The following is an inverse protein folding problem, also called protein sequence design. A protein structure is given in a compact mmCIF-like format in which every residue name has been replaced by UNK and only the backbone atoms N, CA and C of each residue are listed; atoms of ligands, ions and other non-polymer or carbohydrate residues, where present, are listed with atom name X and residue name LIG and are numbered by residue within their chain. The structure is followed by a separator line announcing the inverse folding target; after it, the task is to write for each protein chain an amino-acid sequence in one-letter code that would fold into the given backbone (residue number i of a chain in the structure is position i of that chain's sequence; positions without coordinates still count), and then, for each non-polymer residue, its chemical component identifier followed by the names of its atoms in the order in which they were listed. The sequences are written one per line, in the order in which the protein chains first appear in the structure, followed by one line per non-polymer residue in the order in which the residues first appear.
data_IF_215611049630
#
_entry.id   IF_215611049630
#
_cell.length_a   1.000
_cell.length_b   1.000
_cell.length_c   1.000
_cell.angle_alpha   90.00
_cell.angle_beta   90.00
_cell.angle_gamma   90.00
#
_symmetry.space_group_name_H-M   'P 1'
#
loop_
_entity.id
_entity.type
_entity.pdbx_description
1 polymer ?
#
# COMPACT_ATOMS: atom_id res chain seq x y z
N UNK A 1 12.18 1.26 -3.67
CA UNK A 1 11.36 1.10 -4.87
C UNK A 1 10.54 -0.13 -4.60
N UNK A 2 8.83 0.48 -5.46
CA UNK A 2 8.22 -0.77 -5.66
C UNK A 2 8.60 -2.04 -6.41
N UNK A 3 7.93 -2.97 -6.27
CA UNK A 3 7.82 -3.90 -7.41
C UNK A 3 6.37 -3.38 -7.96
N UNK A 4 6.05 -4.32 -9.08
CA UNK A 4 5.03 -3.33 -9.31
C UNK A 4 3.89 -4.43 -8.73
N UNK A 5 3.87 -5.56 -9.24
CA UNK A 5 3.15 -6.48 -8.51
C UNK A 5 2.66 -5.64 -6.64
N UNK A 6 3.76 -6.12 -6.19
CA UNK A 6 3.65 -5.06 -4.92
C UNK A 6 2.99 -3.75 -4.75
N UNK A 7 3.36 -3.09 -5.48
CA UNK A 7 2.20 -1.81 -5.38
C UNK A 7 0.57 -2.14 -5.88
N UNK A 8 0.24 -3.41 -7.04
CA UNK A 8 -1.14 -3.51 -7.23
C UNK A 8 -1.63 -4.33 -6.22
N UNK A 9 -0.66 -5.09 -5.08
CA UNK A 9 -0.93 -6.13 -4.14
C UNK A 9 -1.64 -4.88 -2.63
N UNK A 10 -0.70 -3.80 -2.48
CA UNK A 10 -0.97 -2.93 -1.85
C UNK A 10 -2.57 -2.33 -2.08
N UNK A 11 -2.59 -1.84 -3.41
CA UNK A 11 -3.46 -0.89 -3.71
C UNK A 11 -4.82 -1.58 -3.81
N UNK A 12 -5.05 -2.86 -4.02
CA UNK A 12 -6.13 -4.22 -4.29
C UNK A 12 -6.44 -4.32 -2.21
N UNK A 13 -5.10 -4.63 -1.90
CA UNK A 13 -5.67 -4.20 -0.14
C UNK A 13 -6.38 -3.19 0.20
N UNK A 14 -6.21 -2.21 -0.09
CA UNK A 14 -6.68 -0.98 0.45
C UNK A 14 -7.61 -0.88 0.18
N UNK A 15 -8.03 -1.10 -1.46
CA UNK A 15 -9.49 -0.97 -1.71
C UNK A 15 -10.44 -1.55 -1.30
N UNK A 16 -9.79 -2.92 -1.11
CA UNK A 16 -11.25 -4.23 -0.96
C UNK A 16 -11.17 -3.86 1.26
N UNK A 17 -10.05 -3.74 1.74
CA UNK A 17 -9.67 -3.77 3.19
C UNK A 17 -10.30 -3.07 3.54
N UNK A 18 -10.42 -1.24 2.89
CA UNK A 18 -10.92 -0.12 3.41
C UNK A 18 -12.64 -0.39 3.95
N UNK A 19 -13.50 -1.35 2.79
CA UNK A 19 -14.60 -1.25 2.80
C UNK A 19 -15.69 -0.03 2.79
N UNK A 20 -14.94 0.69 1.89
CA UNK A 20 -15.15 2.14 1.83
C UNK A 20 -15.47 2.33 0.16
N UNK A 21 -15.99 3.30 -0.57
CA UNK A 21 -15.60 3.43 -1.86
C UNK A 21 -14.64 4.61 -2.41
N UNK A 22 -13.56 4.12 -2.68
CA UNK A 22 -12.65 4.33 -3.39
C UNK A 22 -13.00 5.36 -4.11
N UNK A 23 -11.44 6.78 -3.83
CA UNK A 23 -12.26 8.20 -4.83
C UNK A 23 -11.80 7.67 -5.98
N UNK A 24 -12.13 8.63 -7.26
CA UNK A 24 -12.22 8.47 -8.68
C UNK A 24 -10.48 8.42 -8.82
N UNK A 25 -9.53 8.99 -7.82
CA UNK A 25 -8.40 9.31 -8.18
C UNK A 25 -7.11 7.98 -8.15
N UNK A 26 -7.70 7.54 -7.03
CA UNK A 26 -7.54 5.87 -6.64
C UNK A 26 -8.07 5.00 -7.48
N UNK A 27 -9.19 4.97 -8.09
CA UNK A 27 -9.51 3.93 -8.80
C UNK A 27 -8.33 4.16 -10.04
N UNK A 28 -8.60 5.43 -11.00
CA UNK A 28 -7.50 5.72 -11.64
C UNK A 28 -6.60 5.04 -11.68
N UNK A 29 -5.26 5.03 -10.53
CA UNK A 29 -4.51 4.48 -9.87
C UNK A 29 -4.29 3.37 -10.26
N UNK A 30 -5.65 2.31 -9.61
CA UNK A 30 -6.04 0.93 -10.01
C UNK A 30 -5.59 0.65 -11.25
N UNK A 31 -6.77 1.07 -11.83
CA UNK A 31 -6.40 0.86 -13.10
C UNK A 31 -5.09 1.50 -14.43
N UNK A 32 -4.42 2.21 -13.70
CA UNK A 32 -2.98 2.40 -14.41
C UNK A 32 -1.86 1.37 -14.11
N UNK A 33 -2.24 1.07 -12.56
CA UNK A 33 -1.30 -0.37 -12.16
C UNK A 33 -1.58 -1.45 -13.14
N UNK A 34 -2.56 -1.70 -13.06
CA UNK A 34 -3.60 -3.19 -13.89
C UNK A 34 -2.87 -3.18 -15.50
N UNK A 35 -2.78 -2.07 -16.04
CA UNK A 35 -2.76 -1.79 -17.50
C UNK A 35 -1.07 -1.56 -17.53
N UNK A 36 -0.83 -1.34 -16.60
CA UNK A 36 0.86 -1.39 -16.61
C UNK A 36 1.69 -2.38 -16.15
N UNK A 37 0.65 -3.72 -15.97
CA UNK A 37 1.32 -5.19 -15.30
C UNK A 37 1.07 -5.84 -16.76
N UNK A 38 -0.58 -5.60 -17.24
CA UNK A 38 -0.53 -6.15 -18.61
C UNK A 38 0.56 -5.99 -19.63
N UNK A 39 0.85 -4.77 -19.86
CA UNK A 39 1.56 -4.39 -20.95
C UNK A 39 2.82 -5.25 -20.15
N UNK A 40 3.38 -5.20 -18.89
CA UNK A 40 4.75 -6.39 -18.58
C UNK A 40 5.00 -7.24 -18.57
N UNK A 41 3.48 -7.91 -18.61
CA UNK A 41 3.38 -9.03 -18.62
C UNK A 41 3.64 -9.74 -20.05
N UNK A 42 2.60 -8.72 -20.98
CA UNK A 42 3.07 -9.17 -22.37
C UNK A 42 4.43 -8.94 -23.28
N UNK A 43 4.69 -7.53 -23.04
CA UNK A 43 6.46 -7.57 -23.24
C UNK A 43 7.41 -8.32 -22.48
N UNK A 44 7.55 -9.32 -21.75
CA UNK A 44 7.72 -10.19 -20.88
C UNK A 44 7.43 -11.48 -21.71
N UNK A 45 6.34 -11.90 -21.98
CA UNK A 45 6.30 -12.88 -22.81
C UNK A 45 6.79 -12.74 -24.80
N UNK A 46 6.68 -11.81 -25.09
CA UNK A 46 7.21 -11.47 -26.25
C UNK A 46 8.98 -11.62 -26.60
N UNK A 47 9.50 -10.90 -25.34
CA UNK A 47 10.78 -11.13 -25.12
C UNK A 47 11.32 -12.74 -24.72
N UNK A 48 10.47 -13.82 -23.87
CA UNK A 48 10.92 -14.78 -24.66
C UNK A 48 10.86 -15.72 -25.30
N UNK A 49 10.21 -15.63 -26.66
CA UNK A 49 10.12 -16.00 -27.64
C UNK A 49 11.57 -15.50 -28.57
N UNK A 50 12.36 -14.20 -27.84
CA UNK A 50 13.31 -13.63 -28.43
C UNK A 50 14.86 -14.40 -28.39
N UNK A 51 15.80 -14.66 -28.90
CA UNK A 51 17.16 -15.06 -28.41
C UNK A 51 18.37 -14.45 -29.34
N UNK A 52 19.24 -13.27 -28.71
CA UNK A 52 19.79 -12.50 -29.13
C UNK A 52 21.35 -12.75 -28.47
N UNK A 53 22.51 -13.47 -29.25
CA UNK A 53 23.74 -13.08 -28.77
C UNK A 53 24.23 -11.70 -29.97
N UNK A 54 24.37 -10.75 -29.28
CA UNK A 54 25.28 -9.27 -29.27
C UNK A 54 24.92 -7.92 -28.52
N UNK A 55 26.67 -7.26 -27.66
CA UNK A 55 25.83 -5.93 -26.92
C UNK A 55 25.37 -4.88 -27.55
N UNK A 56 25.41 -5.18 -29.48
CA UNK A 56 24.52 -3.93 -29.99
C UNK A 56 23.32 -4.21 -30.45
N UNK A 57 23.28 -5.34 -29.68
CA UNK A 57 21.49 -6.15 -29.99
C UNK A 57 20.61 -5.44 -28.40
N UNK A 58 21.86 -5.25 -27.31
CA UNK A 58 20.93 -5.37 -26.50
C UNK A 58 20.47 -3.64 -26.63
N UNK A 59 21.37 -2.56 -26.67
CA UNK A 59 20.90 -1.64 -27.29
C UNK A 59 19.25 -0.96 -28.44
N UNK A 60 19.24 -2.14 -29.25
CA UNK A 60 17.96 -1.83 -30.04
C UNK A 60 17.09 -2.27 -29.27
N UNK A 61 16.85 -3.79 -28.48
CA UNK A 61 16.30 -3.95 -27.76
C UNK A 61 15.33 -3.00 -26.16
N UNK A 62 16.72 -2.05 -25.84
CA UNK A 62 16.30 -0.97 -24.85
C UNK A 62 15.63 0.36 -25.87
N UNK A 63 15.75 0.61 -26.89
CA UNK A 63 14.78 1.29 -27.78
C UNK A 63 13.47 0.75 -28.15
N UNK A 64 13.54 -0.86 -28.45
CA UNK A 64 12.06 -0.99 -28.48
C UNK A 64 11.44 -1.12 -27.26
N UNK A 65 12.04 -1.73 -26.17
CA UNK A 65 11.07 -1.74 -24.89
C UNK A 65 10.99 0.36 -24.48
N UNK A 66 11.51 1.12 -24.77
CA UNK A 66 11.60 2.63 -24.47
C UNK A 66 10.25 2.92 -25.34
N UNK A 67 10.56 2.50 -26.69
CA UNK A 67 9.43 2.89 -27.65
C UNK A 67 8.18 2.43 -27.63
N UNK A 68 8.14 0.98 -27.17
CA UNK A 68 6.70 0.20 -26.88
C UNK A 68 6.07 1.01 -25.76
N UNK A 69 6.92 1.37 -24.58
CA UNK A 69 6.42 1.63 -23.10
C UNK A 69 5.88 3.64 -23.57
N UNK A 70 6.47 4.35 -24.07
CA UNK A 70 6.11 5.50 -24.76
C UNK A 70 5.19 5.89 -25.25
N UNK A 71 4.65 4.92 -26.31
CA UNK A 71 3.79 4.70 -27.60
C UNK A 71 4.69 5.43 -28.97
N UNK A 72 5.78 5.45 -28.64
CA UNK A 72 6.57 6.19 -29.65
C UNK A 72 7.25 5.75 -30.79
N UNK A 73 7.54 4.15 -30.90
CA UNK A 73 7.69 3.97 -31.81
C UNK A 73 6.66 2.71 -32.64
N UNK A 74 6.21 3.39 -33.93
CA UNK A 74 5.97 2.41 -35.18
C UNK A 74 5.80 1.22 -34.89
N UNK A 75 4.46 0.07 -35.09
CA UNK A 75 4.78 -1.30 -35.14
C UNK A 75 6.05 -2.00 -36.30
N UNK A 76 6.11 -1.21 -37.56
CA UNK A 76 7.31 -1.53 -38.21
C UNK A 76 8.47 -1.37 -37.84
N UNK A 77 8.72 -0.09 -37.02
CA UNK A 77 9.95 -0.11 -36.10
C UNK A 77 10.40 -1.00 -35.35
N UNK A 78 8.84 -1.48 -34.46
CA UNK A 78 9.71 -2.31 -33.39
C UNK A 78 9.68 -3.85 -34.24
N UNK A 79 9.09 -4.19 -35.38
CA UNK A 79 9.59 -5.16 -36.24
C UNK A 79 11.27 -5.38 -36.58
N UNK A 80 11.41 -3.60 -37.24
CA UNK A 80 12.66 -4.00 -37.68
C UNK A 80 13.89 -4.15 -36.74
N UNK A 81 13.85 -3.44 -35.70
CA UNK A 81 14.69 -3.61 -34.96
C UNK A 81 14.20 -5.13 -33.71
N UNK A 82 13.05 -5.84 -33.77
CA UNK A 82 12.86 -7.42 -33.61
C UNK A 82 14.08 -8.56 -34.97
N UNK A 83 13.75 -7.55 -35.52
CA UNK A 83 14.35 -8.45 -36.94
C UNK A 83 15.92 -8.72 -36.97
N UNK A 84 16.62 -7.53 -36.21
CA UNK A 84 18.24 -7.09 -36.04
C UNK A 84 18.54 -8.25 -34.95
N UNK A 85 17.43 -8.57 -34.29
CA UNK A 85 17.63 -9.37 -32.87
C UNK A 85 18.22 -10.46 -32.67
N UNK A 86 17.46 -11.15 -34.28
CA UNK A 86 17.37 -12.84 -33.95
C UNK A 86 18.76 -13.38 -34.52
N UNK A 87 19.79 -14.09 -33.57
CA UNK A 87 20.71 -14.63 -33.51
C UNK A 87 21.07 -14.89 -32.03
N UNK A 88 20.80 -15.67 -30.56
CA UNK A 88 21.90 -16.12 -30.20
C UNK A 88 21.23 -16.08 -28.97
N UNK A 89 22.22 -16.04 -27.31
CA UNK A 89 22.43 -16.79 -26.17
C UNK A 89 21.50 -16.01 -25.27
N UNK A 90 20.44 -16.58 -23.94
CA UNK A 90 20.29 -16.55 -23.13
C UNK A 90 20.54 -15.05 -22.09
N UNK A 91 21.58 -14.95 -21.99
CA UNK A 91 22.60 -14.13 -20.80
C UNK A 91 21.82 -12.18 -20.97
N UNK A 92 21.51 -12.29 -22.29
CA UNK A 92 21.43 -10.94 -22.75
C UNK A 92 19.66 -10.49 -22.70
N UNK A 93 19.10 -11.37 -22.87
CA UNK A 93 17.80 -11.88 -22.82
C UNK A 93 17.46 -11.50 -21.20
N UNK A 94 17.99 -12.29 -20.12
CA UNK A 94 17.70 -12.15 -18.55
C UNK A 94 18.10 -10.75 -18.12
N UNK A 95 18.97 -10.07 -18.90
CA UNK A 95 19.74 -8.21 -18.88
C UNK A 95 18.45 -7.68 -19.28
N UNK A 96 18.00 -7.61 -20.20
CA UNK A 96 16.76 -7.11 -21.01
C UNK A 96 15.43 -7.26 -20.08
N UNK A 97 15.01 -8.61 -19.54
CA UNK A 97 13.96 -9.06 -18.79
C UNK A 97 13.88 -7.96 -17.44
N UNK A 98 15.09 -7.62 -16.89
CA UNK A 98 15.11 -7.50 -15.48
C UNK A 98 15.41 -5.41 -15.46
N UNK A 99 15.64 -5.29 -16.83
CA UNK A 99 15.58 -3.61 -17.35
C UNK A 99 14.37 -3.22 -17.14
N UNK A 100 13.55 -4.18 -18.33
CA UNK A 100 12.03 -4.04 -18.73
C UNK A 100 10.95 -4.01 -16.95
N UNK A 101 11.48 -5.01 -16.41
CA UNK A 101 10.91 -5.06 -14.94
C UNK A 101 10.98 -3.53 -14.05
N UNK A 102 12.46 -3.51 -13.94
CA UNK A 102 12.85 -2.45 -13.51
C UNK A 102 12.00 -0.87 -13.76
N UNK A 103 12.56 -0.81 -15.44
CA UNK A 103 11.19 0.52 -15.28
C UNK A 103 9.82 0.56 -15.25
N UNK A 104 9.18 -0.39 -15.26
CA UNK A 104 7.61 -0.73 -14.83
C UNK A 104 7.60 -0.39 -13.57
N UNK A 105 8.40 -1.08 -12.71
CA UNK A 105 8.38 -0.76 -10.95
C UNK A 105 8.71 0.39 -11.03
N UNK A 106 10.02 1.34 -11.67
CA UNK A 106 9.55 2.54 -11.54
C UNK A 106 8.57 3.62 -11.97
N UNK A 107 7.88 3.35 -12.60
CA UNK A 107 6.24 3.92 -13.41
C UNK A 107 5.76 3.42 -12.58
N UNK A 108 5.63 2.22 -11.70
CA UNK A 108 4.30 1.83 -10.94
C UNK A 108 4.43 2.78 -9.56
N UNK A 109 5.90 2.92 -9.18
CA UNK A 109 6.46 3.99 -8.06
C UNK A 109 6.13 5.51 -8.24
N UNK A 110 6.48 5.90 -9.45
CA UNK A 110 5.99 7.24 -9.91
C UNK A 110 4.35 7.44 -9.51
N UNK A 111 3.52 6.69 -10.58
CA UNK A 111 2.21 6.59 -10.36
C UNK A 111 1.88 6.82 -8.80
N UNK A 112 1.85 6.14 -7.87
CA UNK A 112 1.97 5.75 -6.97
C UNK A 112 2.00 7.36 -5.84
N UNK A 113 3.16 7.63 -6.33
CA UNK A 113 3.31 8.89 -5.46
C UNK A 113 2.71 10.28 -5.86
N UNK A 114 2.16 9.73 -7.56
CA UNK A 114 1.76 10.95 -7.92
C UNK A 114 -0.08 11.09 -7.10
N UNK A 115 -0.61 10.08 -6.58
CA UNK A 115 -1.48 9.91 -5.79
C UNK A 115 -1.54 9.65 -3.96
N UNK A 116 0.01 9.77 -3.55
CA UNK A 116 0.17 9.00 -2.22
C UNK A 116 -0.66 10.23 -1.52
N UNK A 117 -0.07 11.19 -1.16
CA UNK A 117 -0.99 12.16 0.13
C UNK A 117 -2.24 12.04 -0.33
N UNK A 118 -3.24 11.99 -1.61
CA UNK A 118 -4.61 11.99 -2.07
C UNK A 118 -4.82 10.54 -1.54
N UNK A 119 -4.19 9.71 -1.04
CA UNK A 119 -4.90 8.24 -0.22
C UNK A 119 -5.54 8.53 0.88
N UNK A 120 -4.54 9.92 1.69
CA UNK A 120 -5.04 10.17 3.13
C UNK A 120 -6.33 10.83 2.69
N UNK A 121 -6.82 11.76 2.49
CA UNK A 121 -8.47 12.66 2.83
C UNK A 121 -9.56 11.15 1.86
N UNK A 122 -8.96 10.88 0.70
CA UNK A 122 -9.55 9.90 0.07
C UNK A 122 -9.66 8.57 0.89
N UNK A 123 -9.45 7.91 1.48
CA UNK A 123 -9.51 6.46 1.80
C UNK A 123 -8.54 5.94 3.12
N UNK A 124 -7.43 6.86 3.65
CA UNK A 124 -7.19 6.31 5.00
C UNK A 124 -8.10 7.04 5.93
N UNK A 125 -8.38 8.48 5.84
CA UNK A 125 -8.99 9.07 6.90
C UNK A 125 -10.67 8.66 7.23
N UNK A 126 -11.13 8.49 6.04
CA UNK A 126 -12.84 7.62 6.00
C UNK A 126 -12.46 6.57 6.80
N UNK A 127 -11.73 5.83 6.29
CA UNK A 127 -11.27 4.36 6.75
C UNK A 127 -11.03 4.47 8.88
N UNK A 128 -10.19 5.33 9.39
CA UNK A 128 -9.68 5.52 10.28
C UNK A 128 -11.25 5.60 11.04
N UNK A 129 -12.08 6.59 10.24
CA UNK A 129 -13.35 7.46 11.16
C UNK A 129 -13.98 5.89 11.17
N UNK A 130 -14.95 5.41 10.03
CA UNK A 130 -15.05 4.25 9.74
C UNK A 130 -14.98 3.08 11.05
N UNK A 131 -13.74 2.79 11.45
CA UNK A 131 -13.37 1.96 12.75
C UNK A 131 -13.34 2.72 13.83
N UNK A 132 -13.26 3.93 14.03
CA UNK A 132 -13.48 4.84 14.97
C UNK A 132 -15.02 4.91 15.72
N UNK A 133 -15.86 5.08 14.66
CA UNK A 133 -17.44 5.02 14.74
C UNK A 133 -17.84 3.70 15.36
N UNK A 134 -17.39 2.65 14.47
CA UNK A 134 -17.57 1.27 14.79
C UNK A 134 -17.53 0.69 16.15
N UNK A 135 -16.22 1.40 16.76
CA UNK A 135 -15.58 0.78 18.00
C UNK A 135 -16.10 1.67 19.06
N UNK A 136 -16.59 3.26 18.42
CA UNK A 136 -17.67 3.74 19.92
C UNK A 136 -18.54 3.70 20.78
N UNK A 137 -19.30 2.43 19.93
CA UNK A 137 -20.61 1.70 20.61
C UNK A 137 -20.53 0.98 21.23
N UNK A 138 -19.06 0.15 21.02
CA UNK A 138 -18.67 -1.33 21.99
C UNK A 138 -17.60 -0.97 22.76
N UNK A 139 -16.95 0.49 22.76
CA UNK A 139 -15.55 0.70 23.90
C UNK A 139 -15.97 0.96 24.89
N UNK A 140 -16.96 1.49 25.41
CA UNK A 140 -17.53 1.48 26.66
C UNK A 140 -17.59 0.15 27.95
N UNK A 141 -17.99 -1.08 27.02
CA UNK A 141 -18.18 -2.45 27.44
C UNK A 141 -16.64 -2.99 27.32
N UNK A 142 -15.99 -2.95 26.65
CA UNK A 142 -14.45 -3.46 26.66
C UNK A 142 -13.67 -2.63 27.45
N UNK A 143 -13.88 -0.58 27.74
CA UNK A 143 -13.49 -0.16 28.94
C UNK A 143 -13.70 -0.96 30.43
N UNK A 144 -15.26 -1.00 30.67
CA UNK A 144 -15.92 -1.54 32.00
C UNK A 144 -15.05 -2.62 32.24
N UNK A 145 -14.99 -3.46 31.59
CA UNK A 145 -14.62 -4.99 31.67
C UNK A 145 -12.97 -5.19 31.76
N UNK A 146 -12.10 -3.95 31.16
CA UNK A 146 -10.91 -4.43 31.42
C UNK A 146 -10.01 -5.56 30.32
N UNK A 147 -8.98 -5.18 30.51
CA UNK A 147 -7.72 -5.94 29.23
C UNK A 147 -8.34 -7.36 29.73
N UNK A 148 -8.99 -8.14 30.74
CA UNK A 148 -9.13 -9.56 30.96
C UNK A 148 -10.65 -10.02 31.71
N UNK A 149 -11.52 -9.65 31.15
CA UNK A 149 -12.84 -9.49 31.22
C UNK A 149 -13.29 -10.81 32.17
N UNK A 150 -13.14 -10.96 33.60
CA UNK A 150 -13.89 -11.89 34.61
C UNK A 150 -15.48 -12.28 34.22
N UNK A 151 -16.23 -11.19 33.73
CA UNK A 151 -17.28 -11.97 32.73
C UNK A 151 -17.47 -12.30 31.34
N UNK A 152 -17.87 -13.61 30.82
CA UNK A 152 -17.77 -13.80 29.58
C UNK A 152 -19.34 -14.00 29.33
N UNK A 153 -20.31 -13.05 29.37
CA UNK A 153 -21.52 -13.12 28.86
C UNK A 153 -21.85 -13.24 27.11
N UNK A 154 -22.16 -14.45 26.79
CA UNK A 154 -22.76 -13.75 25.33
C UNK A 154 -22.23 -12.18 24.34
N UNK A 155 -22.95 -11.58 25.40
CA UNK A 155 -22.87 -10.13 24.54
C UNK A 155 -21.39 -9.38 24.75
N UNK A 156 -20.46 -9.90 26.31
CA UNK A 156 -19.85 -9.15 26.25
C UNK A 156 -18.29 -9.79 25.51
N UNK A 157 -18.75 -11.04 24.97
CA UNK A 157 -17.74 -11.65 24.17
C UNK A 157 -17.65 -11.21 22.73
N UNK A 158 -19.24 -11.13 22.36
CA UNK A 158 -19.25 -10.19 21.08
C UNK A 158 -18.55 -8.55 20.84
N UNK A 159 -18.84 -8.09 22.02
CA UNK A 159 -18.18 -6.64 21.97
C UNK A 159 -16.91 -6.86 22.09
N UNK A 160 -15.96 -7.85 22.83
CA UNK A 160 -14.69 -8.16 22.69
C UNK A 160 -14.08 -8.69 21.20
N UNK A 161 -15.23 -9.80 20.61
CA UNK A 161 -14.32 -10.30 19.20
C UNK A 161 -14.78 -9.09 18.14
N UNK A 162 -15.89 -7.78 18.06
CA UNK A 162 -15.54 -7.12 17.17
C UNK A 162 -14.74 -5.70 17.35
N UNK A 163 -14.85 -5.84 18.59
CA UNK A 163 -13.58 -4.80 19.22
C UNK A 163 -11.91 -5.21 18.07
N UNK A 164 -11.41 -6.18 18.96
CA UNK A 164 -10.44 -7.00 18.09
C UNK A 164 -10.34 -7.22 17.36
N UNK A 165 -11.30 -7.22 16.33
CA UNK A 165 -11.30 -7.25 14.36
C UNK A 165 -11.24 -6.11 13.81
N UNK A 166 -12.24 -4.74 14.60
CA UNK A 166 -11.46 -3.41 14.54
C UNK A 166 -10.09 -2.82 14.77
N UNK A 167 -9.67 -3.50 15.71
CA UNK A 167 -8.18 -2.79 16.31
C UNK A 167 -7.63 -3.47 15.17
N UNK A 168 -7.12 -4.64 14.87
CA UNK A 168 -6.77 -6.00 13.91
C UNK A 168 -6.61 -4.36 12.99
N UNK A 169 -7.89 -4.47 12.83
CA UNK A 169 -7.90 -3.63 10.84
C UNK A 169 -7.18 -2.48 11.31
N UNK A 170 -7.56 -1.48 11.73
CA UNK A 170 -6.50 0.04 12.44
C UNK A 170 -4.80 0.03 12.38
N UNK A 171 -4.92 -1.16 12.98
CA UNK A 171 -3.12 -1.89 13.17
C UNK A 171 -2.61 -2.12 11.83
N UNK A 172 -3.55 -2.77 11.11
CA UNK A 172 -3.11 -3.29 9.43
C UNK A 172 -3.24 -1.93 8.89
N UNK A 173 -4.02 -1.17 8.99
CA UNK A 173 -3.88 0.04 8.02
C UNK A 173 -2.95 1.10 7.90
N UNK A 174 -2.35 1.22 9.22
CA UNK A 174 -1.00 1.73 9.90
C UNK A 174 0.16 0.98 9.56
N UNK A 175 0.16 -0.09 9.41
CA UNK A 175 1.39 -1.03 8.85
C UNK A 175 1.87 -0.73 7.08
N UNK A 176 0.46 -0.53 6.83
CA UNK A 176 0.29 -0.01 5.12
C UNK A 176 0.69 0.97 4.86
N UNK A 177 0.39 2.08 5.98
CA UNK A 177 0.49 3.66 5.42
C UNK A 177 2.08 3.75 6.41
N UNK A 178 2.88 3.03 7.02
CA UNK A 178 4.12 3.26 7.09
C UNK A 178 4.86 2.49 6.29
N UNK A 179 4.39 1.49 5.77
CA UNK A 179 5.30 0.67 4.43
C UNK A 179 5.04 1.88 2.88
N UNK A 180 4.42 2.43 3.13
CA UNK A 180 3.98 3.53 1.86
C UNK A 180 5.01 4.99 2.19
N UNK A 181 5.42 5.10 3.93
CA UNK A 181 5.88 6.27 3.80
C UNK A 181 7.52 5.93 3.65
N UNK A 182 7.66 4.25 4.14
CA UNK A 182 9.23 3.85 3.48
C UNK A 182 9.54 4.28 2.53
N UNK A 183 8.67 4.00 1.54
CA UNK A 183 8.50 4.22 0.14
C UNK A 183 8.64 5.50 -0.82
N UNK A 184 8.05 6.27 0.29
CA UNK A 184 7.99 7.88 -0.01
C UNK A 184 6.74 7.84 -1.23
N UNK A 185 6.35 6.71 -0.76
CA UNK A 185 5.07 7.22 -1.54
C UNK A 185 3.84 8.01 -0.89
N UNK A 186 3.67 8.44 0.29
CA UNK A 186 3.36 8.85 1.41
C UNK A 186 4.15 10.42 1.67
N UNK A 187 3.91 11.41 1.87
CA UNK A 187 4.83 12.46 2.30
C UNK A 187 5.35 11.85 3.83
N UNK A 188 6.58 11.85 4.28
CA UNK A 188 6.96 11.18 5.69
C UNK A 188 6.39 12.78 6.79
N UNK A 189 4.84 12.63 7.47
CA UNK A 189 4.43 13.49 7.88
C UNK A 189 4.90 12.99 9.82
N UNK A 190 5.92 12.54 9.87
CA UNK A 190 6.52 11.95 11.05
C UNK A 190 7.14 13.16 12.16
N UNK A 191 6.58 13.33 13.03
CA UNK A 191 6.81 13.36 14.47
C UNK A 191 6.23 14.56 15.08
N UNK A 192 4.64 14.35 15.71
CA UNK A 192 4.24 15.71 16.52
C UNK A 192 3.64 14.71 17.42
N UNK A 193 3.30 13.70 17.53
CA UNK A 193 2.39 12.80 18.95
C UNK A 193 3.17 11.47 18.63
N UNK A 194 4.20 11.10 19.94
CA UNK A 194 4.66 10.00 20.69
C UNK A 194 3.97 9.09 20.73
N UNK A 195 2.52 9.27 21.20
CA UNK A 195 1.42 8.52 21.24
C UNK A 195 1.00 7.90 20.11
N UNK A 196 0.49 8.28 19.24
CA UNK A 196 0.49 7.62 17.47
C UNK A 196 1.25 6.45 17.46
N UNK A 197 2.70 6.81 18.22
CA UNK A 197 3.49 5.87 17.59
C UNK A 197 3.57 4.90 18.82
N UNK A 198 3.16 4.98 19.94
CA UNK A 198 2.73 3.76 20.89
C UNK A 198 1.25 3.12 20.27
N UNK A 199 0.55 3.56 19.70
CA UNK A 199 -0.67 2.67 18.60
C UNK A 199 0.52 2.02 17.90
N UNK A 200 1.35 1.86 16.95
CA UNK A 200 1.74 0.86 16.15
C UNK A 200 2.74 -0.11 16.84
N UNK A 201 3.26 0.06 18.47
CA UNK A 201 3.80 -0.48 18.94
C UNK A 201 3.39 -1.16 20.41
N UNK A 202 2.55 -1.61 20.45
CA UNK A 202 2.09 -1.90 21.54
C UNK A 202 2.74 -3.01 22.11
N UNK A 203 3.08 -3.84 21.62
CA UNK A 203 4.31 -4.85 22.11
C UNK A 203 5.65 -4.23 22.54
N UNK A 204 5.98 -3.16 22.83
CA UNK A 204 6.76 -2.80 23.39
C UNK A 204 6.21 -2.25 25.09
N UNK A 205 5.04 -2.64 25.44
CA UNK A 205 4.87 -2.68 26.74
C UNK A 205 5.41 -3.56 27.51
N UNK A 206 5.35 -3.69 28.57
CA UNK A 206 6.54 -4.22 29.73
C UNK A 206 5.23 -5.36 30.25
N UNK A 207 4.24 -5.68 29.71
CA UNK A 207 3.51 -6.82 30.19
C UNK A 207 3.74 -8.39 29.78
N UNK A 208 3.51 -9.14 30.98
CA UNK A 208 3.95 -10.70 30.21
C UNK A 208 2.29 -11.13 29.93
N UNK A 209 1.33 -10.41 30.10
CA UNK A 209 -0.03 -11.34 30.08
C UNK A 209 -0.56 -10.64 29.01
N UNK A 210 -0.52 -10.53 27.68
CA UNK A 210 -0.55 -9.74 26.53
C UNK A 210 -2.19 -9.52 25.57
N UNK A 211 -3.03 -10.50 26.42
CA UNK A 211 -4.14 -10.66 25.42
C UNK A 211 -5.47 -9.41 25.84
N UNK A 212 -6.16 -9.51 24.27
CA UNK A 212 -6.94 -7.97 23.95
C UNK A 212 -6.56 -6.62 24.77
N UNK A 213 -4.98 -6.41 25.28
CA UNK A 213 -4.52 -5.12 25.52
C UNK A 213 -4.84 -4.39 24.41
N UNK A 214 -4.24 -4.65 23.23
CA UNK A 214 -4.28 -3.70 22.52
C UNK A 214 -5.48 -2.96 21.95
N UNK A 215 -6.51 -3.78 21.96
CA UNK A 215 -8.10 -3.73 22.03
C UNK A 215 -8.61 -3.03 22.88
N UNK A 216 -8.06 -2.90 24.30
CA UNK A 216 -8.74 -2.24 25.33
C UNK A 216 -7.87 -0.96 25.42
N UNK A 217 -6.75 -0.69 25.02
CA UNK A 217 -6.09 0.27 24.99
C UNK A 217 -7.16 1.34 24.01
N UNK A 218 -7.09 0.75 22.61
CA UNK A 218 -7.66 1.29 21.44
C UNK A 218 -9.25 1.70 21.65
N UNK A 219 -9.71 1.24 22.25
CA UNK A 219 -11.37 1.56 22.89
C UNK A 219 -11.04 2.45 23.87
N UNK A 220 -10.56 2.47 24.92
CA UNK A 220 -10.08 3.04 26.22
C UNK A 220 -9.55 4.48 25.77
N UNK A 221 -9.24 4.64 24.52
CA UNK A 221 -8.55 5.73 23.56
C UNK A 221 -9.53 6.58 23.08
N UNK A 222 -10.16 6.08 22.81
CA UNK A 222 -11.69 5.98 21.66
C UNK A 222 -12.51 6.62 23.21
N UNK A 223 -13.08 6.62 23.49
CA UNK A 223 -13.74 6.83 25.12
C UNK A 223 -13.61 7.91 25.65
N UNK A 224 -12.26 7.94 25.70
CA UNK A 224 -11.64 9.40 26.16
C UNK A 224 -11.03 10.55 25.31
N UNK A 225 -12.17 10.33 24.26
CA UNK A 225 -12.13 11.13 22.70
C UNK A 225 -10.80 11.65 21.94
N UNK A 226 -10.19 10.91 21.87
CA UNK A 226 -9.41 10.25 20.70
C UNK A 226 -9.45 10.00 19.93
N UNK A 227 -9.17 10.60 18.16
CA UNK A 227 -9.51 10.67 17.12
C UNK A 227 -8.58 10.00 16.42
N UNK A 228 -8.22 8.57 16.76
CA UNK A 228 -6.95 7.72 15.67
C UNK A 228 -7.19 8.02 14.51
N UNK A 229 -6.04 8.85 13.57
CA UNK A 229 -6.77 9.30 12.32
C UNK A 229 -4.98 9.04 11.89
N UNK A 230 -4.89 9.47 10.37
CA UNK A 230 -3.89 9.34 9.43
C UNK A 230 -3.68 10.43 8.55
N UNK A 231 -2.76 11.44 8.70
CA UNK A 231 -2.72 12.68 8.38
C UNK A 231 -1.48 13.20 7.47
N UNK A 232 -1.40 13.80 6.56
CA UNK A 232 -0.97 14.24 5.72
C UNK A 232 0.40 14.89 6.34
N UNK A 233 1.42 14.77 5.66
CA UNK A 233 2.57 15.71 6.31
C UNK A 233 2.21 17.36 6.47
N UNK A 234 1.79 17.93 5.39
CA UNK A 234 1.34 19.23 6.33
C UNK A 234 0.32 19.63 6.83
N UNK A 235 -0.64 18.92 7.34
CA UNK A 235 -1.53 18.37 8.01
C UNK A 235 -0.80 18.80 9.78
N UNK A 236 0.03 17.48 9.30
CA UNK A 236 1.15 17.52 11.08
C UNK A 236 1.44 18.38 11.18
N UNK A 237 2.68 19.30 10.50
CA UNK A 237 3.07 20.65 10.12
C UNK A 237 2.72 21.59 11.02
N UNK A 238 1.24 21.77 9.88
CA UNK A 238 0.84 22.36 10.66
C UNK A 238 -0.30 22.72 11.95
N UNK A 239 -0.58 21.39 12.52
CA UNK A 239 -0.55 21.39 14.20
C UNK A 239 -2.55 21.16 13.97
N UNK A 240 -2.75 20.91 12.51
CA UNK A 240 -4.42 20.74 12.47
C UNK A 240 -4.84 19.13 12.62
N UNK A 241 -3.91 18.52 13.77
CA UNK A 241 -4.55 17.48 14.16
C UNK A 241 -5.06 17.42 15.68
N UNK A 242 -6.77 16.71 15.56
CA UNK A 242 -7.12 16.65 16.73
C UNK A 242 -6.43 16.70 18.04
N UNK A 243 -6.71 17.01 18.87
CA UNK A 243 -5.89 16.72 20.51
C UNK A 243 -6.17 15.54 21.09
#
# INVERSE_FOLDING_TARGET
MYDLSAALSIVERLVVGAKIEPGKRVVALHRKLLDLQESQELILAALREFTPNDEAKAAILGRIADGLIEQSLAPAEVVNHLQTLAVGTDRNLQQLSNAVRFRYNKQATAAMREVGDVLVPELFRPWCERIVDELHDIAPVIVQHGPNPAERTPDVAEAYTTAEALALELLGLWEDVDVLRRHEILTAGELVDPRSYRFGRPHLSADPNKAHRETWWVAYSVVNGARPTVNTFYEAQAGLVPA
#
